data_IF_622523082728
#
_entry.id   IF_622523082728
#
_cell.length_a   1.000
_cell.length_b   1.000
_cell.length_c   1.000
_cell.angle_alpha   90.00
_cell.angle_beta   90.00
_cell.angle_gamma   90.00
#
_symmetry.space_group_name_H-M   'P 1'
#
loop_
_entity.id
_entity.type
_entity.pdbx_description
1 polymer ?
#
# COMPACT_ATOMS: atom_id res chain seq x y z
N UNK A 1 23.65 6.43 0.53
CA UNK A 1 23.59 5.64 0.84
C UNK A 1 22.62 5.26 1.86
N UNK A 2 21.28 4.93 1.73
CA UNK A 2 19.99 5.09 2.67
C UNK A 2 20.46 3.68 3.70
N UNK A 3 20.83 3.78 4.85
CA UNK A 3 20.75 2.90 6.09
C UNK A 3 19.72 2.48 6.06
N UNK A 4 19.12 1.46 5.38
CA UNK A 4 17.97 0.93 6.02
C UNK A 4 18.91 -0.25 6.62
N UNK A 5 18.86 -0.31 8.29
CA UNK A 5 19.66 -1.08 8.85
C UNK A 5 19.46 -2.71 8.23
N UNK A 6 21.02 -2.99 8.05
CA UNK A 6 21.02 -3.98 6.93
C UNK A 6 20.23 -5.73 8.06
N UNK A 7 19.74 -5.32 9.10
CA UNK A 7 19.09 -6.55 9.95
C UNK A 7 17.65 -6.78 9.90
N UNK A 8 16.83 -5.55 9.24
CA UNK A 8 15.78 -5.23 8.84
C UNK A 8 15.33 -5.31 7.07
N UNK A 9 16.85 -5.45 6.41
CA UNK A 9 16.39 -6.43 5.27
C UNK A 9 16.23 -7.79 5.36
N UNK A 10 17.06 -7.82 6.61
CA UNK A 10 17.23 -9.39 5.93
C UNK A 10 15.61 -10.09 6.87
N UNK A 11 15.39 -9.86 7.84
CA UNK A 11 14.51 -9.76 8.70
C UNK A 11 12.81 -9.96 7.60
N UNK A 12 13.05 -8.63 6.36
CA UNK A 12 11.48 -8.55 5.57
C UNK A 12 12.15 -10.06 4.60
N UNK A 13 13.26 -9.86 4.58
CA UNK A 13 13.38 -11.51 3.53
C UNK A 13 13.20 -12.48 3.76
N UNK A 14 13.31 -12.99 5.36
CA UNK A 14 12.86 -14.26 5.89
C UNK A 14 11.24 -13.92 5.66
N UNK A 15 10.65 -13.11 6.44
CA UNK A 15 9.08 -12.49 6.92
C UNK A 15 8.34 -13.20 5.39
N UNK A 16 8.97 -12.06 4.59
CA UNK A 16 8.41 -12.81 3.23
C UNK A 16 8.36 -13.99 2.51
N UNK A 17 9.36 -14.86 2.92
CA UNK A 17 9.93 -16.59 2.27
C UNK A 17 8.38 -17.76 3.04
N UNK A 18 8.25 -16.72 4.03
CA UNK A 18 7.29 -17.78 5.09
C UNK A 18 5.70 -17.19 5.18
N UNK A 19 5.87 -16.11 4.61
CA UNK A 19 4.51 -15.68 3.84
C UNK A 19 3.77 -16.80 2.57
N UNK A 20 4.98 -16.62 1.97
CA UNK A 20 5.44 -17.47 0.56
C UNK A 20 4.77 -18.63 0.93
N UNK A 21 5.49 -19.64 1.84
CA UNK A 21 5.04 -20.86 2.26
C UNK A 21 3.72 -21.38 2.86
N UNK A 22 3.46 -20.01 3.59
CA UNK A 22 1.95 -20.27 3.76
C UNK A 22 0.82 -20.13 2.79
N UNK A 23 1.22 -19.37 2.41
CA UNK A 23 0.09 -18.93 0.80
C UNK A 23 0.06 -20.36 0.09
N UNK A 24 1.67 -20.80 -0.39
CA UNK A 24 1.77 -22.18 -1.04
C UNK A 24 0.72 -23.24 -1.09
N UNK A 25 0.77 -23.66 0.94
CA UNK A 25 0.06 -24.12 1.67
C UNK A 25 -1.66 -23.93 1.68
N UNK A 26 -2.58 -22.80 0.95
CA UNK A 26 -3.43 -22.23 0.93
C UNK A 26 -3.88 -21.88 2.66
N UNK A 27 -2.79 -21.45 3.67
CA UNK A 27 -2.83 -21.19 4.72
C UNK A 27 -3.22 -19.72 5.01
N UNK A 28 -3.36 -18.85 4.14
CA UNK A 28 -3.65 -17.49 4.31
C UNK A 28 -3.95 -17.14 5.48
N UNK A 29 -4.79 -17.29 6.32
CA UNK A 29 -4.79 -17.66 7.47
C UNK A 29 -3.64 -17.30 8.81
N UNK A 30 -2.44 -18.56 8.68
CA UNK A 30 -0.83 -18.18 9.04
C UNK A 30 -0.18 -17.11 8.60
N UNK A 31 -0.52 -16.45 7.06
CA UNK A 31 0.48 -15.72 6.50
C UNK A 31 0.31 -14.60 7.10
N UNK A 32 -1.06 -14.13 8.06
CA UNK A 32 -1.32 -12.20 7.81
C UNK A 32 -0.36 -11.87 9.16
N UNK A 33 0.09 -13.09 10.41
CA UNK A 33 1.02 -12.15 11.23
C UNK A 33 2.31 -11.63 10.54
N UNK A 34 2.54 -12.56 9.98
CA UNK A 34 4.12 -12.23 9.37
C UNK A 34 3.91 -11.08 7.90
N UNK A 35 2.58 -10.97 7.21
CA UNK A 35 2.26 -9.76 6.43
C UNK A 35 2.10 -8.18 7.09
N UNK A 36 1.45 -8.40 8.57
CA UNK A 36 1.60 -7.41 9.90
C UNK A 36 2.82 -6.68 10.13
N UNK A 37 3.61 -8.39 10.16
CA UNK A 37 5.00 -7.39 10.72
C UNK A 37 5.90 -7.30 9.73
N UNK A 38 5.79 -7.42 8.07
CA UNK A 38 6.43 -6.28 7.01
C UNK A 38 5.82 -5.29 7.04
N UNK A 39 4.27 -5.21 7.06
CA UNK A 39 3.63 -3.69 7.34
C UNK A 39 4.45 -2.77 8.56
N UNK A 40 5.00 -3.19 9.49
CA UNK A 40 5.22 -2.37 10.56
C UNK A 40 6.53 -1.99 10.63
N UNK A 41 7.16 -3.40 9.91
CA UNK A 41 8.36 -2.66 9.82
C UNK A 41 8.84 -1.72 8.63
N UNK A 42 8.20 -1.85 7.88
CA UNK A 42 8.37 -0.61 6.42
C UNK A 42 7.55 0.62 7.05
N UNK A 43 6.80 0.22 7.73
CA UNK A 43 6.07 1.80 8.42
C UNK A 43 7.11 2.47 9.18
N UNK A 44 7.88 1.97 9.80
CA UNK A 44 8.69 2.42 11.12
C UNK A 44 10.38 2.91 10.31
N UNK A 45 10.17 2.55 9.20
CA UNK A 45 11.14 3.06 8.38
C UNK A 45 11.61 4.49 8.32
N UNK A 46 12.65 5.33 8.94
CA UNK A 46 12.51 7.06 8.94
C UNK A 46 13.73 7.50 7.31
N UNK A 47 13.10 7.92 7.08
CA UNK A 47 14.23 9.00 5.69
C UNK A 47 14.12 10.38 6.61
N UNK A 48 15.72 10.45 6.49
CA UNK A 48 15.85 11.28 7.10
C UNK A 48 15.81 12.82 6.25
N UNK A 49 15.38 13.87 6.55
CA UNK A 49 15.25 15.18 5.86
C UNK A 49 16.76 15.71 5.70
N UNK A 50 17.65 15.96 4.62
CA UNK A 50 18.39 16.60 4.44
C UNK A 50 18.76 18.23 5.46
N UNK A 51 19.73 18.28 6.01
CA UNK A 51 19.58 19.10 6.95
C UNK A 51 20.43 20.70 6.65
N UNK A 52 20.98 20.26 5.03
CA UNK A 52 22.08 21.47 4.40
C UNK A 52 21.46 21.26 3.01
N UNK A 53 21.42 22.96 2.04
CA UNK A 53 21.24 23.42 1.37
C UNK A 53 21.83 22.68 0.08
N UNK A 54 21.18 22.20 -0.68
CA UNK A 54 20.90 21.46 -1.85
C UNK A 54 20.04 21.33 -2.77
N UNK A 55 19.61 21.93 -3.73
CA UNK A 55 18.20 21.39 -4.88
C UNK A 55 18.59 19.99 -4.65
N UNK A 56 19.26 19.38 -5.06
CA UNK A 56 19.80 17.96 -5.35
C UNK A 56 19.65 17.38 -3.89
N UNK A 57 19.56 17.48 -2.93
CA UNK A 57 19.26 16.77 -1.95
C UNK A 57 18.35 16.79 -1.45
N UNK A 58 17.16 17.58 -1.69
CA UNK A 58 15.59 17.91 -1.51
C UNK A 58 15.29 16.76 -2.81
N UNK A 59 16.01 16.92 -4.16
CA UNK A 59 15.27 15.55 -4.81
C UNK A 59 15.33 14.24 -4.38
N UNK A 60 16.66 14.10 -4.07
CA UNK A 60 16.49 12.78 -3.52
C UNK A 60 15.83 12.41 -2.46
N UNK A 61 16.04 12.84 -1.51
CA UNK A 61 14.58 13.17 -0.42
C UNK A 61 12.99 12.84 -1.03
N UNK A 62 12.97 13.25 -1.46
CA UNK A 62 11.62 13.34 -1.89
C UNK A 62 11.12 12.34 -3.03
N UNK A 63 12.38 11.57 -3.81
CA UNK A 63 12.45 10.47 -4.37
C UNK A 63 12.21 9.17 -3.60
N UNK A 64 13.23 9.69 -2.54
CA UNK A 64 13.12 8.75 -1.38
C UNK A 64 11.99 8.09 -0.41
N UNK A 65 11.28 9.28 -0.15
CA UNK A 65 9.70 9.14 0.41
C UNK A 65 9.02 8.81 -0.63
N UNK A 66 8.94 8.90 -2.20
CA UNK A 66 8.23 8.48 -2.66
C UNK A 66 8.06 6.86 -2.64
N UNK A 67 9.20 6.22 -2.78
CA UNK A 67 9.55 4.78 -2.87
C UNK A 67 9.44 3.83 -1.78
N UNK A 68 9.61 4.85 -0.51
CA UNK A 68 9.07 4.51 0.82
C UNK A 68 7.50 4.36 0.79
N UNK A 69 6.71 4.95 0.03
CA UNK A 69 5.39 5.16 0.36
C UNK A 69 4.79 3.94 -0.86
N UNK A 70 5.56 3.88 -1.68
CA UNK A 70 4.87 2.28 -2.48
C UNK A 70 5.02 1.58 -1.59
N UNK A 71 6.10 0.99 -1.22
CA UNK A 71 6.23 -0.20 -0.32
C UNK A 71 5.61 -0.26 0.78
N UNK A 72 5.01 0.99 1.46
CA UNK A 72 3.83 1.34 2.50
C UNK A 72 2.45 1.14 1.85
N UNK A 73 2.20 1.03 0.49
CA UNK A 73 0.93 1.14 -0.19
C UNK A 73 0.73 -0.63 -0.45
N UNK A 74 1.99 -0.86 -1.49
CA UNK A 74 2.24 -2.30 -1.09
C UNK A 74 1.75 -3.24 0.02
N UNK A 75 2.13 -2.89 1.42
CA UNK A 75 2.97 -4.21 1.83
C UNK A 75 1.01 -4.16 2.83
N UNK A 76 0.68 -3.22 2.95
CA UNK A 76 -0.48 -2.88 3.57
C UNK A 76 -1.88 -3.82 2.34
N UNK A 77 -1.49 -3.30 1.00
CA UNK A 77 -2.63 -3.99 0.02
C UNK A 77 -2.66 -5.64 0.34
N UNK A 78 -1.13 -6.33 0.52
CA UNK A 78 -0.70 -7.73 0.37
C UNK A 78 -1.45 -7.99 1.53
N UNK A 79 -1.55 -7.45 3.05
CA UNK A 79 -2.61 -7.45 4.24
C UNK A 79 -3.80 -7.27 4.28
N UNK A 80 -4.32 -6.52 3.11
CA UNK A 80 -5.53 -6.44 3.33
C UNK A 80 -5.83 -7.08 2.30
N UNK A 81 -5.42 -7.92 1.24
CA UNK A 81 -5.48 -9.31 0.55
C UNK A 81 -5.83 -10.31 1.41
N UNK A 82 -4.89 -11.08 2.24
CA UNK A 82 -4.96 -11.86 3.08
C UNK A 82 -6.25 -11.62 4.10
N UNK A 83 -6.66 -10.51 4.65
CA UNK A 83 -7.70 -10.20 5.49
C UNK A 83 -9.11 -10.10 4.66
N UNK A 84 -9.15 -10.17 3.66
CA UNK A 84 -10.24 -10.46 2.78
C UNK A 84 -10.48 -11.54 2.35
N UNK A 85 -9.62 -12.40 1.63
CA UNK A 85 -9.67 -14.01 1.88
C UNK A 85 -9.79 -14.74 3.19
N UNK A 86 -9.77 -13.93 4.14
CA UNK A 86 -10.16 -14.76 5.61
C UNK A 86 -11.74 -13.88 5.79
N UNK A 87 -12.47 -13.11 5.00
CA UNK A 87 -13.53 -12.74 5.77
C UNK A 87 -13.15 -11.56 6.60
N UNK A 88 -12.18 -11.00 6.91
CA UNK A 88 -12.00 -10.09 8.04
C UNK A 88 -11.92 -8.96 7.35
N UNK A 89 -13.45 -8.67 6.81
CA UNK A 89 -13.79 -7.08 6.98
C UNK A 89 -13.29 -5.65 7.04
N UNK A 90 -13.35 -5.62 8.26
CA UNK A 90 -13.03 -5.09 8.71
C UNK A 90 -11.44 -4.21 9.22
N UNK A 91 -10.19 -5.35 9.22
CA UNK A 91 -8.91 -5.00 9.10
C UNK A 91 -8.60 -5.02 7.90
N UNK A 92 -9.33 -5.73 7.12
CA UNK A 92 -9.21 -5.59 4.99
C UNK A 92 -9.88 -4.20 5.07
N UNK A 93 -10.64 -3.25 5.03
CA UNK A 93 -11.09 -2.01 5.29
C UNK A 93 -9.92 -1.07 6.07
N UNK A 94 -9.22 -1.23 7.27
CA UNK A 94 -8.34 -0.69 7.68
C UNK A 94 -7.36 -0.49 7.17
N UNK A 95 -6.78 -1.70 6.62
CA UNK A 95 -5.36 -1.83 5.98
C UNK A 95 -5.57 -1.18 4.27
N UNK A 96 -6.33 -1.26 3.79
CA UNK A 96 -7.01 -1.70 2.13
C UNK A 96 -6.90 0.26 2.43
N UNK A 97 -7.54 1.15 3.14
CA UNK A 97 -7.99 2.06 3.17
C UNK A 97 -6.35 3.22 3.26
N UNK A 98 -5.44 2.62 3.58
CA UNK A 98 -3.62 3.24 4.16
C UNK A 98 -3.54 3.10 2.53
N UNK A 99 -3.76 2.30 1.85
CA UNK A 99 -2.55 1.90 0.52
C UNK A 99 -3.45 3.05 -0.38
N UNK A 100 -5.24 2.81 -0.50
CA UNK A 100 -5.73 3.74 -1.28
C UNK A 100 -5.13 5.17 -0.97
N UNK A 101 -5.18 5.72 -0.14
CA UNK A 101 -4.45 6.99 0.88
C UNK A 101 -3.56 7.67 0.03
N UNK A 102 -2.37 6.19 -0.50
CA UNK A 102 -0.87 6.64 -0.65
C UNK A 102 -1.03 6.35 -2.21
N UNK A 103 -1.98 5.99 -2.94
CA UNK A 103 -2.26 5.31 -4.39
C UNK A 103 -2.54 6.83 -4.92
N UNK A 104 -3.53 7.25 -4.38
CA UNK A 104 -4.20 8.49 -4.53
C UNK A 104 -3.95 9.98 -4.45
N UNK A 105 -2.57 9.97 -3.52
CA UNK A 105 -1.22 10.53 -3.63
C UNK A 105 -0.66 10.69 -4.66
N UNK A 106 0.07 9.48 -5.18
CA UNK A 106 1.25 9.42 -5.44
C UNK A 106 0.35 9.61 -7.28
N UNK A 107 -0.39 9.45 -7.54
CA UNK A 107 -1.32 9.44 -8.32
C UNK A 107 -1.59 10.88 -8.45
N UNK A 108 -1.91 11.91 -7.36
CA UNK A 108 -1.95 13.00 -7.66
C UNK A 108 -0.59 14.11 -8.23
N UNK A 109 0.48 13.42 -7.59
CA UNK A 109 1.83 14.15 -7.73
C UNK A 109 2.33 13.68 -8.82
N UNK A 110 2.02 12.15 -9.28
CA UNK A 110 2.48 11.93 -10.66
C UNK A 110 1.94 12.61 -11.77
N UNK A 111 1.12 13.69 -11.70
CA UNK A 111 0.13 14.07 -12.73
C UNK A 111 0.78 15.86 -13.04
N UNK A 112 1.21 16.03 -11.57
CA UNK A 112 2.04 17.46 -11.46
C UNK A 112 3.83 17.27 -12.51
N UNK A 113 4.17 15.93 -12.44
CA UNK A 113 5.33 15.65 -13.04
C UNK A 113 5.85 15.00 -14.28
N UNK A 114 4.44 14.34 -14.67
CA UNK A 114 4.44 14.09 -16.10
C UNK A 114 5.39 12.40 -16.14
N UNK A 115 5.64 11.96 -14.76
CA UNK A 115 5.78 10.78 -15.16
C UNK A 115 4.95 9.81 -15.35
N UNK A 116 5.48 8.18 -16.13
CA UNK A 116 4.73 7.29 -16.29
C UNK A 116 3.73 6.35 -15.31
N UNK A 117 4.30 6.35 -13.70
CA UNK A 117 3.74 5.81 -13.02
C UNK A 117 2.57 5.76 -12.65
N UNK A 118 2.10 6.48 -13.29
CA UNK A 118 0.40 6.06 -13.18
C UNK A 118 -0.64 5.28 -13.71
N UNK A 119 0.27 4.97 -14.71
CA UNK A 119 0.04 2.96 -15.30
C UNK A 119 -0.48 1.82 -14.58
N UNK A 120 0.77 2.12 -13.81
CA UNK A 120 1.29 1.20 -12.71
C UNK A 120 -0.11 1.20 -11.66
N UNK A 121 -0.44 2.03 -11.26
CA UNK A 121 -0.98 2.42 -10.22
C UNK A 121 -2.79 2.07 -10.12
N UNK A 122 -2.64 3.17 -11.55
CA UNK A 122 -4.60 3.26 -11.38
C UNK A 122 -5.08 1.52 -11.32
N UNK A 123 -4.77 0.75 -12.09
CA UNK A 123 -5.11 -0.85 -11.77
C UNK A 123 -4.95 -1.28 -10.39
N UNK A 124 -4.49 -0.90 -9.61
CA UNK A 124 -4.35 -1.14 -8.15
C UNK A 124 -5.23 -0.90 -7.22
N UNK A 125 -5.61 0.55 -7.84
CA UNK A 125 -5.62 1.75 -6.87
C UNK A 125 -7.97 1.13 -7.03
N UNK A 126 -8.02 1.05 -8.82
CA UNK A 126 -9.78 0.32 -9.23
C UNK A 126 -9.84 -1.08 -8.64
N UNK A 127 -8.41 -1.91 -8.32
CA UNK A 127 -8.94 -3.26 -7.59
C UNK A 127 -9.60 -3.37 -5.91
N UNK A 128 -8.70 -1.83 -5.40
CA UNK A 128 -8.91 -1.70 -4.40
C UNK A 128 -10.48 -0.84 -3.96
N UNK A 129 -10.63 -0.52 -4.62
CA UNK A 129 -11.84 0.25 -4.75
C UNK A 129 -13.41 -0.78 -4.25
N UNK A 130 -13.08 -1.41 -5.82
CA UNK A 130 -13.91 -2.94 -5.53
C UNK A 130 -13.73 -3.74 -4.40
N UNK A 131 -12.64 -3.87 -3.66
CA UNK A 131 -12.79 -4.56 -2.07
C UNK A 131 -12.52 -3.77 -1.16
N UNK A 132 -12.89 -2.87 -1.20
CA UNK A 132 -13.27 -1.53 0.06
C UNK A 132 -15.03 -1.67 -0.26
N UNK A 133 -15.74 -1.52 -1.55
CA UNK A 133 -17.00 -1.41 -1.55
C UNK A 133 -17.65 -2.75 -1.22
N UNK A 134 -17.03 -4.10 -1.53
CA UNK A 134 -17.28 -5.34 -0.76
C UNK A 134 -17.44 -5.08 0.21
N UNK A 135 -16.51 -5.24 1.23
CA UNK A 135 -16.27 -4.55 2.66
C UNK A 135 -16.77 -3.92 2.64
N UNK A 136 -17.16 -2.94 2.55
CA UNK A 136 -18.18 -1.66 3.12
C UNK A 136 -19.42 -2.45 3.01
N UNK A 137 -20.28 -3.26 2.04
CA UNK A 137 -21.13 -3.60 2.19
C UNK A 137 -21.64 -5.10 3.05
N UNK A 138 -20.39 -5.81 3.23
CA UNK A 138 -20.03 -6.92 4.31
C UNK A 138 -20.60 -6.25 5.60
N UNK A 139 -20.00 -4.88 6.30
CA UNK A 139 -20.30 -4.08 6.93
C UNK A 139 -21.38 -3.32 7.33
N UNK A 140 -22.36 -3.37 6.50
CA UNK A 140 -23.21 -2.69 6.94
C UNK A 140 -23.11 -0.92 6.35
N UNK A 141 -22.38 -0.75 5.97
CA UNK A 141 -22.03 0.47 5.40
C UNK A 141 -21.98 0.80 3.65
N UNK A 142 -23.64 0.90 3.42
CA UNK A 142 -23.78 1.54 1.96
C UNK A 142 -23.32 2.89 1.05
N UNK A 143 -23.43 3.89 2.27
CA UNK A 143 -22.80 4.74 1.64
C UNK A 143 -21.45 5.33 1.70
N UNK A 144 -20.36 4.17 2.19
CA UNK A 144 -19.07 4.16 1.92
C UNK A 144 -19.45 3.47 0.59
N UNK A 145 -19.50 2.26 0.64
CA UNK A 145 -19.73 1.07 -0.71
C UNK A 145 -20.10 2.47 -2.11
N UNK A 146 -21.19 3.04 -2.11
CA UNK A 146 -20.90 3.99 -3.07
C UNK A 146 -20.58 4.84 -3.23
N UNK A 147 -20.12 5.66 -2.20
CA UNK A 147 -18.43 6.24 -2.31
C UNK A 147 -17.51 5.56 -2.88
N UNK A 148 -17.42 4.73 -2.90
CA UNK A 148 -16.23 3.98 -3.77
C UNK A 148 -16.86 3.47 -4.90
N UNK A 149 -17.69 3.19 -5.67
CA UNK A 149 -18.01 3.13 -6.14
C UNK A 149 -18.17 4.75 -7.12
N UNK A 150 -18.10 5.89 -6.83
CA UNK A 150 -17.69 7.42 -7.26
C UNK A 150 -16.75 7.52 -7.54
N UNK A 151 -15.74 7.07 -6.25
CA UNK A 151 -14.71 7.12 -6.63
C UNK A 151 -13.42 6.42 -7.54
N UNK A 152 -14.24 5.69 -8.12
CA UNK A 152 -13.99 4.31 -9.21
C UNK A 152 -14.47 5.14 -10.65
N UNK A 153 -15.53 5.52 -10.78
CA UNK A 153 -16.29 5.98 -12.08
C UNK A 153 -15.08 7.46 -12.33
N UNK A 154 -14.89 8.61 -11.51
CA UNK A 154 -13.98 9.95 -11.30
C UNK A 154 -12.67 9.28 -11.93
N UNK A 155 -12.25 8.00 -11.34
CA UNK A 155 -10.67 7.39 -11.89
C UNK A 155 -10.64 7.14 -12.99
N UNK A 156 -12.00 6.67 -13.34
CA UNK A 156 -11.62 6.40 -15.52
C UNK A 156 -12.50 6.75 -15.94
N UNK A 157 -12.66 7.97 -15.98
CA UNK A 157 -13.24 9.37 -16.69
C UNK A 157 -11.69 10.28 -16.55
N UNK A 158 -11.21 10.09 -16.24
CA UNK A 158 -9.84 10.81 -16.23
C UNK A 158 -8.77 9.95 -17.88
N UNK A 159 -9.27 10.50 -18.50
CA UNK A 159 -8.51 9.88 -19.77
C UNK A 159 -7.36 11.32 -19.73
#
# INVERSE_FOLDING_TARGET
>A
MSSTPTSHLLELQVLTQVVLQHQEKNDIRGSIPYLAKIAQIIDNQRIVKPTDDIDASQSTYDSQIRELNKLKADAHSQLADAYFKTANHVQCEASLTWSVKIWERLIKQDKTTKTTANDDIKPLLLNAYDQLKECYEALGKPSMAKHMETRKAKLLDQK
#
